data_IF_490073434609
#
_entry.id   IF_490073434609
#
_cell.length_a   1.000
_cell.length_b   1.000
_cell.length_c   1.000
_cell.angle_alpha   90.00
_cell.angle_beta   90.00
_cell.angle_gamma   90.00
#
_symmetry.space_group_name_H-M   'P 1'
#
loop_
_entity.id
_entity.type
_entity.pdbx_description
1 polymer ?
#
# COMPACT_ATOMS: atom_id res chain seq x y z
N UNK A 1 -14.09 1.87 15.45
CA UNK A 1 -13.32 0.38 16.20
C UNK A 1 -13.60 -0.20 14.75
N UNK A 2 -13.17 -0.81 13.40
CA UNK A 2 -13.65 -1.45 12.44
C UNK A 2 -13.61 -2.62 12.93
N UNK A 3 -14.89 -3.70 12.65
CA UNK A 3 -15.27 -5.00 12.63
C UNK A 3 -14.89 -5.56 11.44
N UNK A 4 -13.70 -6.15 11.86
CA UNK A 4 -12.81 -7.29 11.00
C UNK A 4 -13.80 -7.93 9.86
N UNK A 5 -14.62 -8.38 9.96
CA UNK A 5 -15.85 -8.88 8.58
C UNK A 5 -16.17 -7.49 7.81
N UNK A 6 -16.15 -6.69 7.85
CA UNK A 6 -16.68 -5.60 7.05
C UNK A 6 -15.97 -4.95 6.03
N UNK A 7 -14.29 -5.08 6.50
CA UNK A 7 -12.91 -3.94 5.84
C UNK A 7 -12.94 -4.71 5.00
N UNK A 8 -13.03 -5.76 4.46
CA UNK A 8 -12.70 -6.37 2.66
C UNK A 8 -13.61 -5.93 1.99
N UNK A 9 -15.25 -5.73 2.13
CA UNK A 9 -15.95 -4.82 1.13
C UNK A 9 -16.20 -3.21 0.77
N UNK A 10 -15.71 -2.49 1.86
CA UNK A 10 -15.76 -1.04 1.74
C UNK A 10 -14.40 -0.58 1.36
N UNK A 11 -13.38 -1.33 1.21
CA UNK A 11 -12.19 -0.99 0.57
C UNK A 11 -11.74 -1.83 -0.33
N UNK A 12 -12.44 -2.73 -0.99
CA UNK A 12 -12.30 -3.42 -2.40
C UNK A 12 -12.86 -3.06 -3.53
N UNK A 13 -12.26 -3.35 -4.54
CA UNK A 13 -13.39 -2.90 -6.00
C UNK A 13 -12.88 -4.00 -7.25
N UNK A 14 -13.68 -4.05 -7.93
CA UNK A 14 -13.47 -4.92 -9.76
C UNK A 14 -12.53 -4.88 -9.82
N UNK A 15 -11.79 -6.05 -10.72
CA UNK A 15 -10.51 -5.91 -11.24
C UNK A 15 -10.68 -4.75 -12.34
N UNK A 16 -12.01 -4.53 -13.03
CA UNK A 16 -12.28 -3.71 -13.93
C UNK A 16 -12.35 -2.31 -14.04
N UNK A 17 -11.57 -1.64 -12.62
CA UNK A 17 -11.25 -1.07 -12.10
C UNK A 17 -9.63 -0.49 -12.18
N UNK A 18 -8.78 -1.82 -12.40
CA UNK A 18 -7.65 -1.85 -12.13
C UNK A 18 -6.80 -0.61 -12.62
N UNK A 19 -7.13 -0.51 -13.78
CA UNK A 19 -6.31 0.55 -14.54
C UNK A 19 -6.16 1.98 -14.18
N UNK A 20 -7.60 2.51 -14.25
CA UNK A 20 -8.05 3.77 -13.63
C UNK A 20 -7.45 3.90 -11.81
N UNK A 21 -7.95 2.89 -11.17
CA UNK A 21 -7.13 3.23 -10.12
C UNK A 21 -5.84 3.58 -9.48
N UNK A 22 -4.51 2.12 -10.18
CA UNK A 22 -3.16 3.03 -10.06
C UNK A 22 -3.08 3.68 -11.20
N UNK A 23 -3.89 4.23 -12.31
CA UNK A 23 -3.60 5.70 -12.89
C UNK A 23 -4.12 6.93 -12.42
N UNK A 24 -4.35 6.90 -10.87
CA UNK A 24 -4.97 7.65 -9.99
C UNK A 24 -3.81 8.49 -9.20
N UNK A 25 -2.37 7.75 -9.18
CA UNK A 25 -1.23 8.37 -9.06
C UNK A 25 -0.74 9.53 -9.29
N UNK A 26 -0.96 10.78 -8.37
CA UNK A 26 -0.64 11.90 -9.15
C UNK A 26 1.13 12.03 -9.20
N UNK A 27 1.77 11.58 -10.61
CA UNK A 27 2.80 11.62 -10.18
C UNK A 27 3.90 12.62 -10.48
N UNK A 28 2.92 13.90 -10.99
CA UNK A 28 3.76 15.74 -11.30
C UNK A 28 3.33 16.21 -10.16
N UNK A 29 2.46 15.68 -9.03
CA UNK A 29 2.06 16.28 -7.63
C UNK A 29 3.37 16.94 -6.61
N UNK A 30 4.60 16.08 -7.08
CA UNK A 30 5.88 16.21 -5.93
C UNK A 30 5.67 15.70 -4.83
N UNK A 31 4.49 14.98 -4.63
CA UNK A 31 4.02 13.84 -3.50
C UNK A 31 5.39 12.87 -3.33
N UNK A 32 5.98 12.19 -2.55
CA UNK A 32 6.76 11.10 -2.73
C UNK A 32 5.81 9.97 -2.37
N UNK A 33 6.39 8.80 -3.23
CA UNK A 33 5.64 7.83 -3.52
C UNK A 33 5.60 7.40 -5.40
N UNK A 34 5.18 6.02 -5.42
CA UNK A 34 5.67 5.08 -6.70
C UNK A 34 4.97 4.04 -6.57
N UNK A 35 5.05 3.32 -8.22
CA UNK A 35 4.39 2.12 -8.37
C UNK A 35 5.51 0.77 -7.63
N UNK A 36 4.80 -0.06 -7.30
CA UNK A 36 5.46 -0.92 -6.85
C UNK A 36 4.71 -2.66 -7.35
N UNK A 37 5.19 -3.26 -7.11
CA UNK A 37 5.18 -5.02 -7.26
C UNK A 37 5.61 -6.04 -6.54
N UNK A 38 4.94 -6.87 -6.23
CA UNK A 38 5.04 -7.89 -5.69
C UNK A 38 4.70 -9.26 -6.34
N UNK A 39 5.97 -10.16 -6.61
CA UNK A 39 5.65 -11.37 -7.01
C UNK A 39 5.33 -12.74 -6.37
N UNK A 40 4.40 -13.51 -6.58
CA UNK A 40 3.41 -14.07 -5.28
C UNK A 40 4.32 -15.57 -5.81
N UNK A 41 5.37 -15.10 -6.85
CA UNK A 41 5.43 -17.07 -6.97
C UNK A 41 7.03 -16.89 -6.04
N UNK A 42 7.60 -16.23 -6.25
CA UNK A 42 9.58 -15.43 -6.24
C UNK A 42 9.32 -15.07 -5.15
N UNK A 43 8.06 -14.07 -4.15
CA UNK A 43 8.29 -13.71 -3.05
C UNK A 43 9.00 -12.39 -3.46
N UNK A 44 9.65 -12.05 -4.79
CA UNK A 44 10.35 -11.07 -5.41
C UNK A 44 9.64 -9.78 -5.17
N UNK A 45 10.30 -8.32 -4.26
CA UNK A 45 9.60 -7.04 -4.60
C UNK A 45 10.32 -6.14 -5.06
N UNK A 46 9.51 -5.49 -5.87
CA UNK A 46 9.84 -4.50 -6.98
C UNK A 46 9.14 -2.91 -6.52
N UNK A 47 10.33 -2.12 -6.34
CA UNK A 47 9.81 -0.97 -6.20
C UNK A 47 10.32 0.83 -6.47
N UNK A 48 9.60 1.42 -7.03
CA UNK A 48 9.97 2.69 -7.73
C UNK A 48 10.83 3.12 -6.63
N UNK A 49 11.63 4.25 -6.80
CA UNK A 49 12.66 4.95 -6.08
C UNK A 49 11.74 5.95 -4.45
N UNK A 50 10.50 6.65 -4.90
CA UNK A 50 10.10 7.12 -4.28
C UNK A 50 9.22 5.98 -3.21
N UNK A 51 8.95 4.73 -3.38
CA UNK A 51 8.81 3.97 -2.25
C UNK A 51 9.23 3.31 -1.56
N UNK A 52 10.73 3.73 -1.98
CA UNK A 52 11.87 3.67 -1.21
C UNK A 52 12.14 4.52 0.02
N UNK A 53 11.82 6.07 -0.18
CA UNK A 53 11.81 7.04 0.22
C UNK A 53 10.49 7.27 1.00
N UNK A 54 9.77 6.77 0.89
CA UNK A 54 8.22 6.82 1.56
C UNK A 54 8.64 5.59 3.11
N UNK A 55 9.09 4.55 2.69
CA UNK A 55 9.63 4.05 3.99
C UNK A 55 10.87 4.21 4.67
N UNK A 56 11.61 5.11 4.12
CA UNK A 56 12.64 5.20 4.71
C UNK A 56 14.14 4.38 4.68
N UNK A 57 14.08 3.44 3.59
CA UNK A 57 14.86 2.25 2.77
C UNK A 57 15.66 3.01 2.15
N UNK A 58 17.21 2.41 2.19
CA UNK A 58 18.08 2.88 0.66
C UNK A 58 17.37 2.49 -0.53
N UNK A 59 17.98 2.98 -1.78
CA UNK A 59 16.78 2.48 -3.07
C UNK A 59 17.90 1.50 -2.91
N UNK A 60 17.12 0.59 -4.21
CA UNK A 60 17.77 -0.65 -4.35
C UNK A 60 18.13 -1.59 -3.38
N UNK A 61 18.59 -1.37 -2.13
CA UNK A 61 18.05 -2.35 -0.93
C UNK A 61 17.04 -3.46 -1.26
N UNK A 62 17.66 -5.19 -1.08
CA UNK A 62 16.68 -6.28 -1.19
C UNK A 62 15.98 -6.20 -0.08
N UNK A 63 14.47 -5.95 -0.47
CA UNK A 63 13.44 -5.50 0.78
C UNK A 63 13.01 -7.11 0.77
N UNK A 64 12.23 -7.32 1.74
CA UNK A 64 11.69 -8.69 2.13
C UNK A 64 10.19 -8.35 2.38
N UNK A 65 9.29 -8.91 2.65
CA UNK A 65 7.62 -8.90 2.91
C UNK A 65 7.50 -7.82 4.20
N UNK A 66 8.66 -9.06 5.01
CA UNK A 66 8.49 -8.77 6.34
C UNK A 66 9.11 -7.37 7.25
N UNK A 67 10.37 -6.70 6.43
CA UNK A 67 10.63 -5.34 6.89
C UNK A 67 9.99 -4.49 6.19
N UNK A 68 9.29 -4.32 5.14
CA UNK A 68 8.19 -3.95 4.81
C UNK A 68 7.04 -3.71 5.21
N UNK A 69 6.61 -4.90 5.89
CA UNK A 69 5.30 -5.03 6.77
C UNK A 69 5.48 -4.46 8.06
N UNK A 70 7.02 -4.25 8.75
CA UNK A 70 7.18 -4.13 9.60
C UNK A 70 6.73 -2.55 9.97
N UNK A 71 7.35 -2.17 8.90
CA UNK A 71 6.84 -0.59 8.71
C UNK A 71 5.42 0.03 9.34
N UNK A 72 4.32 -0.75 8.96
CA UNK A 72 2.70 -0.63 8.96
C UNK A 72 2.87 -0.06 10.40
N UNK A 73 2.21 0.80 10.78
CA UNK A 73 1.64 1.27 12.31
C UNK A 73 0.58 -0.31 12.76
N UNK A 74 0.05 -0.36 13.91
CA UNK A 74 -0.82 -1.56 14.57
C UNK A 74 -1.77 -1.76 13.71
N UNK A 75 -2.96 -0.90 13.91
CA UNK A 75 -4.35 -0.93 12.94
C UNK A 75 -4.09 -1.20 11.63
N UNK A 76 -2.75 -0.48 11.13
CA UNK A 76 -2.98 -0.05 9.57
C UNK A 76 -2.30 -1.46 9.07
N UNK A 77 -1.37 -2.45 9.59
CA UNK A 77 -0.67 -3.48 9.52
C UNK A 77 -1.79 -4.42 9.32
N UNK A 78 -2.68 -4.48 10.26
CA UNK A 78 -3.89 -5.88 10.37
C UNK A 78 -4.56 -5.18 9.45
N UNK A 79 -5.50 -4.07 8.90
CA UNK A 79 -5.98 -3.64 7.80
C UNK A 79 -5.54 -4.04 6.44
N UNK A 80 -4.36 -3.92 6.50
CA UNK A 80 -3.29 -3.89 5.38
C UNK A 80 -3.40 -5.20 4.64
N UNK A 81 -2.72 -6.47 5.23
CA UNK A 81 -2.79 -7.81 5.54
C UNK A 81 -4.31 -8.85 5.51
N UNK A 82 -5.06 -8.25 5.88
CA UNK A 82 -6.29 -8.65 5.79
C UNK A 82 -6.81 -8.35 4.15
N UNK A 83 -6.69 -6.61 3.93
CA UNK A 83 -6.92 -6.53 2.79
C UNK A 83 -6.31 -7.38 1.63
N UNK A 84 -4.85 -7.53 1.72
CA UNK A 84 -4.01 -8.64 0.93
C UNK A 84 -4.42 -9.40 0.65
N UNK A 85 -5.45 -10.07 1.84
CA UNK A 85 -5.41 -11.78 1.72
C UNK A 85 -6.94 -11.75 0.96
N UNK A 86 -7.58 -10.91 1.17
CA UNK A 86 -8.77 -10.77 0.50
C UNK A 86 -8.63 -10.80 -0.52
N UNK A 87 -7.66 -9.81 -1.15
CA UNK A 87 -7.66 -9.10 -2.70
C UNK A 87 -6.71 -10.83 -3.25
N UNK A 88 -6.38 -10.93 -3.17
CA UNK A 88 -5.23 -12.74 -3.60
C UNK A 88 -6.15 -13.95 -3.59
N UNK A 89 -7.60 -14.08 -2.55
CA UNK A 89 -8.18 -14.58 -2.50
C UNK A 89 -9.67 -14.19 -3.45
N UNK A 90 -10.71 -13.11 -3.35
CA UNK A 90 -11.15 -12.85 -4.28
C UNK A 90 -10.97 -12.71 -5.71
N UNK A 91 -9.68 -12.32 -6.07
CA UNK A 91 -9.20 -11.75 -7.09
C UNK A 91 -9.51 -10.00 -7.49
N UNK A 92 -9.70 -9.37 -6.20
CA UNK A 92 -10.35 -8.12 -5.98
C UNK A 92 -8.75 -6.96 -5.82
N UNK A 93 -8.88 -5.81 -6.33
CA UNK A 93 -8.42 -5.10 -5.74
C UNK A 93 -8.94 -4.20 -4.60
N UNK A 94 -7.82 -3.58 -3.90
CA UNK A 94 -8.29 -2.57 -2.76
C UNK A 94 -7.62 -1.04 -2.81
N UNK A 95 -8.30 -0.08 -1.92
CA UNK A 95 -7.40 0.94 -1.71
C UNK A 95 -8.52 1.33 -0.23
N UNK A 96 -6.62 1.72 0.08
CA UNK A 96 -6.84 2.09 1.67
C UNK A 96 -5.79 3.50 2.38
N UNK A 97 -6.11 4.12 3.38
CA UNK A 97 -5.23 4.74 3.50
C UNK A 97 -4.60 3.94 4.81
N UNK A 98 -3.19 4.07 5.02
CA UNK A 98 -2.55 3.37 6.34
C UNK A 98 -1.41 4.69 6.71
N UNK A 99 -1.13 4.85 8.16
CA UNK A 99 -0.36 5.07 8.78
C UNK A 99 1.08 4.34 8.43
N UNK A 100 2.45 4.47 8.57
CA UNK A 100 3.55 3.74 8.49
C UNK A 100 4.60 4.61 9.20
N UNK A 101 5.63 3.79 10.29
CA UNK A 101 7.19 4.57 10.96
C UNK A 101 7.84 3.93 9.50
N UNK A 102 8.64 4.74 9.06
CA UNK A 102 9.55 4.91 8.46
C UNK A 102 10.85 4.49 8.86
N UNK A 103 11.59 3.11 8.23
CA UNK A 103 12.47 2.72 8.76
C UNK A 103 14.26 3.36 9.44
N UNK A 104 13.88 4.20 8.40
CA UNK A 104 15.06 5.42 8.90
C UNK A 104 14.85 6.33 10.40
N UNK A 105 13.85 5.97 11.21
CA UNK A 105 13.35 7.16 12.00
C UNK A 105 12.50 8.21 11.85
N UNK A 106 12.14 8.55 10.28
CA UNK A 106 11.66 10.12 10.37
C UNK A 106 10.03 9.52 10.67
N UNK A 107 9.36 11.00 10.95
CA UNK A 107 7.93 11.29 11.60
C UNK A 107 7.58 10.05 10.75
N UNK A 108 6.13 9.59 11.56
CA UNK A 108 5.27 9.06 10.93
C UNK A 108 4.32 9.38 9.87
N UNK A 109 4.17 8.54 8.65
CA UNK A 109 2.94 9.33 7.86
C UNK A 109 1.95 8.48 7.11
N UNK A 110 1.10 9.05 6.89
CA UNK A 110 0.06 8.58 6.02
C UNK A 110 0.45 8.49 4.55
N UNK A 111 -0.26 7.42 4.63
CA UNK A 111 0.23 6.67 2.63
C UNK A 111 -1.38 5.80 2.27
N UNK A 112 -1.44 6.73 1.01
CA UNK A 112 -2.31 5.85 -0.04
C UNK A 112 -1.71 4.43 -0.65
N UNK A 113 -2.50 3.34 -0.09
CA UNK A 113 -2.20 2.04 -0.39
C UNK A 113 -3.20 1.98 -1.23
N UNK A 114 -2.72 1.84 -2.88
CA UNK A 114 -3.54 1.01 -3.85
C UNK A 114 -2.98 -0.69 -4.35
N UNK A 115 -3.88 -1.40 -3.99
CA UNK A 115 -2.91 -2.85 -5.07
C UNK A 115 -4.15 -3.38 -5.84
N UNK A 116 -3.69 -4.11 -6.60
CA UNK A 116 -4.59 -5.46 -7.39
C UNK A 116 -3.52 -6.73 -7.87
N UNK A 117 -4.36 -7.45 -7.83
CA UNK A 117 -3.32 -8.91 -8.64
C UNK A 117 -3.38 -8.83 -9.54
N UNK A 118 -2.60 -9.45 -10.48
CA UNK A 118 -2.52 -9.84 -11.64
C UNK A 118 -2.82 -11.43 -11.66
N UNK A 119 -3.66 -11.83 -12.94
CA UNK A 119 -4.28 -13.24 -12.53
C UNK A 119 -3.86 -13.87 -13.94
N UNK A 120 -3.21 -15.09 -13.51
CA UNK A 120 -2.89 -16.09 -14.71
C UNK A 120 -3.46 -16.98 -14.56
N UNK A 121 -3.99 -17.20 -15.49
CA UNK A 121 -5.48 -18.99 -15.25
C UNK A 121 -6.02 -18.77 -14.25
N UNK A 122 -7.03 -17.39 -13.50
CA UNK A 122 -7.45 -17.35 -12.76
C UNK A 122 -6.95 -17.54 -11.81
N UNK A 123 -5.34 -17.53 -11.71
CA UNK A 123 -4.97 -17.21 -10.14
C UNK A 123 -4.36 -16.11 -10.02
N UNK A 124 -4.09 -15.68 -8.89
CA UNK A 124 -3.08 -14.32 -8.28
C UNK A 124 -1.49 -14.98 -8.55
N UNK A 125 -1.09 -14.24 -9.74
CA UNK A 125 0.56 -14.79 -9.18
C UNK A 125 1.79 -13.34 -9.54
N UNK A 126 1.02 -12.17 -9.12
CA UNK A 126 1.94 -11.13 -8.60
C UNK A 126 0.54 -10.25 -7.75
N UNK A 127 1.12 -9.00 -7.14
CA UNK A 127 0.66 -8.20 -6.32
C UNK A 127 1.16 -6.48 -7.12
N UNK A 128 0.27 -5.72 -8.15
CA UNK A 128 1.15 -4.47 -8.56
C UNK A 128 -0.07 -3.32 -7.20
N UNK A 129 0.66 -2.29 -7.46
CA UNK A 129 0.46 -1.31 -6.83
C UNK A 129 0.72 0.49 -7.38
N UNK A 130 0.34 1.16 -6.54
CA UNK A 130 0.73 2.53 -6.12
C UNK A 130 1.05 2.64 -4.83
N UNK A 131 2.25 3.33 -4.02
CA UNK A 131 1.65 3.98 -2.78
C UNK A 131 2.43 5.47 -2.83
N UNK A 132 1.65 6.33 -1.93
CA UNK A 132 2.07 7.35 -2.03
C UNK A 132 1.52 8.07 -0.83
N UNK A 133 2.48 9.23 -0.20
CA UNK A 133 1.95 9.90 0.90
C UNK A 133 0.94 10.90 0.82
N UNK A 134 -0.19 10.65 1.63
CA UNK A 134 -1.22 11.53 1.87
C UNK A 134 -1.25 12.43 3.25
N UNK A 135 -0.36 12.34 3.91
CA UNK A 135 -0.10 13.34 5.48
C UNK A 135 -0.82 14.61 5.23
N UNK A 136 -0.64 15.33 4.38
CA UNK A 136 -1.17 16.28 4.27
C UNK A 136 -3.02 16.20 4.58
N UNK A 137 -3.36 15.42 4.12
CA UNK A 137 -5.10 15.06 4.19
C UNK A 137 -5.53 14.24 5.84
N UNK A 138 -4.60 13.80 6.27
CA UNK A 138 -4.59 13.63 7.83
C UNK A 138 -3.78 14.46 8.70
N UNK A 139 -3.50 15.72 8.66
CA UNK A 139 -2.96 16.82 9.49
C UNK A 139 -3.61 16.26 10.86
N UNK A 140 -2.79 15.94 11.94
CA UNK A 140 -2.76 16.21 12.95
C UNK A 140 -3.90 17.75 13.86
N UNK A 141 -5.45 17.35 14.34
CA UNK A 141 -5.97 18.27 14.60
C UNK A 141 -4.52 19.45 15.56
N UNK A 142 -3.91 20.78 15.00
CA UNK A 142 -3.34 21.38 15.96
C UNK A 142 -4.47 22.01 17.25
N UNK A 143 -4.32 21.81 18.62
CA UNK A 143 -4.96 22.79 19.66
C UNK A 143 -4.96 23.94 18.85
N UNK A 144 -5.67 24.92 18.96
CA UNK A 144 -6.21 26.38 19.13
C UNK A 144 -5.19 26.91 19.97
N UNK A 145 -4.25 28.18 19.74
CA UNK A 145 -3.04 28.66 20.53
C UNK A 145 -4.36 29.10 21.75
#
# INVERSE_FOLDING_TARGET
MFSPDSLPLEFSWSLAERDARLASWPQDSGAIGGRWAFDLITGRMMWERGVYDLFGFEPETQLTRRSAVECYAGESRTAMEQLRAHAIANRRGFTLDVEIAPANGAPNRWMRLIAAPLCARGRAVRLEGVKFEVSPLHRPLRPPR
#
